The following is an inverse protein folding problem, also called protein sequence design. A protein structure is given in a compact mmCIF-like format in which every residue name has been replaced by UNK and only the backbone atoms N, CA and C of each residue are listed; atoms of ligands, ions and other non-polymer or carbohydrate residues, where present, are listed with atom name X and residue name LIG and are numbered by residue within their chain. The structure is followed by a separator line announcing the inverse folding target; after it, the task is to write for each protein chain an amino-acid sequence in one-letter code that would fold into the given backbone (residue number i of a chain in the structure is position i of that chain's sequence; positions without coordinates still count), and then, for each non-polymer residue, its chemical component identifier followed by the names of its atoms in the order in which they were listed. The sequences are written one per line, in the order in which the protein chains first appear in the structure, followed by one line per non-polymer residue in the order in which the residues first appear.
data_IF_711183942808
#
_entry.id   IF_711183942808
#
_cell.length_a   1.000
_cell.length_b   1.000
_cell.length_c   1.000
_cell.angle_alpha   90.00
_cell.angle_beta   90.00
_cell.angle_gamma   90.00
#
_symmetry.space_group_name_H-M   'P 1'
#
loop_
_entity.id
_entity.type
_entity.pdbx_description
1 polymer ?
#
# COMPACT_ATOMS: atom_id res chain seq x y z
N UNK A 1 -20.91 -1.70 -4.20
CA UNK A 1 -21.70 -3.10 -3.24
C UNK A 1 -23.12 -2.59 -3.54
N UNK A 2 -23.85 -4.30 -4.11
CA UNK A 2 -25.17 -4.44 -4.83
C UNK A 2 -26.31 -4.88 -3.22
N UNK A 3 -25.51 -5.08 -1.75
CA UNK A 3 -26.25 -5.15 -1.06
C UNK A 3 -25.38 -5.49 0.33
N UNK A 4 -25.75 -4.72 1.83
CA UNK A 4 -25.10 -4.68 2.82
C UNK A 4 -26.39 -4.70 4.09
N UNK A 5 -25.92 -5.75 4.82
CA UNK A 5 -26.85 -5.64 6.15
C UNK A 5 -26.28 -5.51 7.40
N UNK A 6 -26.51 -4.98 8.07
CA UNK A 6 -25.99 -5.25 9.41
C UNK A 6 -27.15 -6.31 10.35
N UNK A 7 -26.05 -6.99 10.91
CA UNK A 7 -26.64 -8.60 11.66
C UNK A 7 -26.82 -7.71 13.11
N UNK A 8 -28.31 -7.52 13.49
CA UNK A 8 -28.78 -6.68 14.50
C UNK A 8 -29.13 -8.42 15.68
N UNK A 9 -28.18 -8.20 16.79
CA UNK A 9 -28.43 -9.15 17.97
C UNK A 9 -29.67 -8.60 19.24
N UNK A 10 -30.13 -9.15 19.78
CA UNK A 10 -30.68 -8.77 20.89
C UNK A 10 -29.91 -8.57 22.30
N UNK A 11 -29.90 -8.05 22.82
CA UNK A 11 -28.77 -7.96 24.27
C UNK A 11 -28.69 -9.12 24.87
N UNK A 12 -29.07 -10.04 24.76
CA UNK A 12 -29.02 -11.48 25.58
C UNK A 12 -28.63 -12.39 24.64
N UNK A 13 -28.55 -12.49 23.88
CA UNK A 13 -28.09 -13.63 22.33
C UNK A 13 -26.90 -12.76 21.52
N UNK A 14 -26.40 -11.43 21.96
CA UNK A 14 -25.37 -10.92 21.24
C UNK A 14 -23.93 -11.59 21.32
N UNK A 15 -22.88 -12.12 20.66
CA UNK A 15 -22.00 -12.77 20.33
C UNK A 15 -21.13 -11.75 21.00
N UNK A 16 -21.04 -10.50 21.05
CA UNK A 16 -20.22 -9.49 21.94
C UNK A 16 -20.29 -9.65 23.64
N UNK A 17 -21.73 -10.25 24.05
CA UNK A 17 -21.69 -9.98 25.69
C UNK A 17 -20.41 -10.73 26.25
N UNK A 18 -20.14 -12.27 25.83
CA UNK A 18 -19.69 -13.11 26.62
C UNK A 18 -17.67 -12.36 26.61
N UNK A 19 -17.44 -12.05 25.73
CA UNK A 19 -15.99 -11.12 25.74
C UNK A 19 -16.28 -9.81 26.64
N UNK A 20 -17.76 -9.38 26.60
CA UNK A 20 -17.55 -7.96 27.22
C UNK A 20 -17.73 -8.00 28.55
N UNK A 21 -18.03 -9.17 29.05
CA UNK A 21 -18.29 -10.02 30.39
C UNK A 21 -16.58 -10.20 31.19
N UNK A 22 -16.18 -10.89 29.99
CA UNK A 22 -14.46 -11.35 30.37
C UNK A 22 -13.75 -10.66 30.32
N UNK A 23 -13.94 -9.24 29.18
CA UNK A 23 -13.16 -7.80 29.93
C UNK A 23 -13.41 -7.27 30.84
N UNK A 24 -14.43 -7.06 31.29
CA UNK A 24 -14.59 -6.28 32.78
C UNK A 24 -14.10 -7.19 34.06
N UNK A 25 -14.52 -8.60 33.69
CA UNK A 25 -13.39 -9.18 34.73
C UNK A 25 -12.07 -9.17 34.85
N UNK A 26 -11.47 -9.28 33.63
CA UNK A 26 -10.40 -8.96 33.57
C UNK A 26 -9.66 -7.70 34.15
N UNK A 27 -10.31 -6.65 34.03
CA UNK A 27 -9.98 -4.86 34.26
C UNK A 27 -9.61 -5.36 35.86
N UNK A 28 -10.33 -5.98 36.47
CA UNK A 28 -10.28 -6.28 38.58
C UNK A 28 -9.27 -6.66 38.15
N UNK A 29 -9.24 -7.82 37.82
CA UNK A 29 -7.25 -8.55 37.87
C UNK A 29 -6.49 -8.32 37.90
N UNK A 30 -6.08 -6.76 36.93
CA UNK A 30 -4.63 -6.77 36.40
C UNK A 30 -4.60 -5.31 36.53
N UNK A 31 -6.05 -4.27 36.92
CA UNK A 31 -5.48 -2.85 37.26
C UNK A 31 -5.54 -2.38 35.86
N UNK A 32 -5.33 -2.85 34.32
CA UNK A 32 -5.72 -2.31 33.30
C UNK A 32 -6.98 -1.81 32.77
N UNK A 33 -7.23 -0.93 32.54
CA UNK A 33 -8.61 -0.15 31.60
C UNK A 33 -8.43 -0.96 29.88
N UNK A 34 -9.32 -2.06 29.99
CA UNK A 34 -9.38 -2.52 28.60
C UNK A 34 -10.58 -1.57 27.95
N UNK A 35 -10.70 -0.72 26.93
CA UNK A 35 -11.29 -0.15 26.24
C UNK A 35 -12.37 -1.08 25.56
N UNK A 36 -13.52 -1.79 26.25
CA UNK A 36 -14.10 -2.30 24.84
C UNK A 36 -14.60 -2.13 23.80
N UNK A 37 -14.21 -1.89 22.22
CA UNK A 37 -14.84 -1.07 21.00
C UNK A 37 -15.99 -2.36 20.83
N UNK A 38 -17.29 -1.95 20.74
CA UNK A 38 -18.19 -2.92 20.23
C UNK A 38 -17.72 -3.06 18.72
N UNK A 39 -18.03 -4.12 18.77
CA UNK A 39 -17.88 -4.42 16.92
C UNK A 39 -19.18 -5.48 16.57
N UNK A 40 -19.40 -4.95 15.01
CA UNK A 40 -20.83 -5.23 14.38
C UNK A 40 -20.20 -6.32 13.20
N UNK A 41 -21.10 -7.47 13.24
CA UNK A 41 -20.82 -8.07 11.91
C UNK A 41 -21.50 -7.98 10.75
N UNK A 42 -21.19 -7.03 9.82
CA UNK A 42 -21.81 -6.99 8.45
C UNK A 42 -21.03 -7.84 7.59
N UNK A 43 -22.03 -7.91 6.40
CA UNK A 43 -21.74 -9.21 5.24
C UNK A 43 -22.27 -8.29 3.97
N UNK A 44 -21.12 -7.95 3.38
CA UNK A 44 -21.22 -7.29 1.73
C UNK A 44 -21.10 -8.49 0.43
N UNK A 45 -22.09 -7.88 -0.06
CA UNK A 45 -22.71 -8.71 -1.71
C UNK A 45 -22.11 -8.15 -2.55
N UNK A 46 -20.81 -8.11 -3.46
CA UNK A 46 -20.59 -7.48 -4.44
C UNK A 46 -20.07 -8.55 -5.42
N UNK A 47 -19.66 -7.94 -6.40
CA UNK A 47 -19.58 -8.40 -8.48
C UNK A 47 -18.17 -9.59 -7.60
N UNK A 48 -17.95 -10.10 -8.17
CA UNK A 48 -16.81 -11.32 -7.98
C UNK A 48 -16.05 -10.72 -8.39
N UNK A 49 -14.61 -10.19 -7.77
CA UNK A 49 -13.60 -9.73 -8.17
C UNK A 49 -12.10 -10.80 -8.05
N UNK A 50 -11.52 -11.08 -9.21
CA UNK A 50 -10.47 -11.66 -8.97
C UNK A 50 -9.21 -11.27 -8.60
N UNK A 51 -8.03 -11.81 -7.63
CA UNK A 51 -6.92 -11.52 -7.76
C UNK A 51 -5.78 -11.10 -8.96
N UNK A 52 -4.97 -10.22 -8.58
CA UNK A 52 -4.09 -10.04 -9.92
C UNK A 52 -3.25 -10.73 -10.13
N UNK A 53 -2.81 -11.81 -8.74
CA UNK A 53 -2.09 -13.00 -9.13
C UNK A 53 -2.85 -14.09 -10.53
N UNK A 54 -3.99 -13.72 -10.66
CA UNK A 54 -4.95 -14.35 -11.56
C UNK A 54 -4.74 -13.86 -13.10
N UNK A 55 -3.77 -12.99 -13.57
CA UNK A 55 -2.87 -12.42 -14.61
C UNK A 55 -1.58 -12.89 -14.91
N UNK A 56 -1.53 -13.03 -16.24
CA UNK A 56 -0.58 -14.18 -17.26
C UNK A 56 -0.38 -12.84 -18.15
N UNK A 57 -0.81 -11.59 -18.62
CA UNK A 57 -0.35 -11.08 -19.32
C UNK A 57 0.14 -9.78 -18.65
N UNK A 58 1.38 -8.89 -18.76
CA UNK A 58 2.33 -7.99 -18.35
C UNK A 58 1.44 -6.30 -18.48
N UNK A 59 0.70 -6.50 -19.44
CA UNK A 59 -0.61 -5.22 -19.64
C UNK A 59 -1.63 -5.18 -19.32
N UNK A 60 -2.14 -6.58 -18.77
CA UNK A 60 -3.38 -6.17 -18.25
C UNK A 60 -2.51 -6.30 -16.76
N UNK A 61 -1.57 -6.66 -16.04
CA UNK A 61 -0.98 -6.52 -14.58
C UNK A 61 -0.91 -4.88 -15.03
N UNK A 62 -0.25 -4.42 -15.74
CA UNK A 62 -0.06 -2.90 -15.63
C UNK A 62 -1.28 -2.35 -16.16
N UNK A 63 -2.60 -2.16 -16.15
CA UNK A 63 -3.55 -1.79 -16.22
C UNK A 63 -4.18 -2.02 -14.89
N UNK A 64 -4.18 -3.01 -14.25
CA UNK A 64 -4.44 -3.47 -12.70
C UNK A 64 -3.60 -2.05 -11.96
N UNK A 65 -2.64 -1.87 -11.68
CA UNK A 65 -1.59 -0.88 -10.68
C UNK A 65 -2.16 0.26 -11.85
N UNK A 66 -2.19 0.42 -12.70
CA UNK A 66 -2.91 2.28 -13.13
C UNK A 66 -4.15 2.33 -12.77
N UNK A 67 -5.27 1.39 -12.81
CA UNK A 67 -6.43 1.35 -12.37
C UNK A 67 -6.83 2.12 -11.20
N UNK A 68 -6.24 1.05 -10.26
CA UNK A 68 -6.03 1.18 -8.67
C UNK A 68 -4.91 2.53 -8.38
N UNK A 69 -4.23 3.31 -8.65
CA UNK A 69 -3.45 4.18 -8.77
C UNK A 69 -3.92 5.19 -8.63
N UNK A 70 -4.93 5.20 -9.88
CA UNK A 70 -6.15 6.58 -10.56
C UNK A 70 -6.94 6.47 -9.31
N UNK A 71 -7.47 5.35 -8.93
CA UNK A 71 -8.42 5.38 -8.17
C UNK A 71 -8.33 5.60 -6.34
N UNK A 72 -7.36 5.62 -6.13
CA UNK A 72 -6.68 5.71 -4.75
C UNK A 72 -6.24 7.68 -4.83
N UNK A 73 -5.80 8.18 -5.92
CA UNK A 73 -5.50 9.25 -6.35
C UNK A 73 -6.68 10.06 -5.99
N UNK A 74 -7.84 9.56 -6.95
CA UNK A 74 -9.26 9.78 -6.87
C UNK A 74 -10.11 9.72 -5.79
N UNK A 75 -9.64 9.02 -4.89
CA UNK A 75 -10.35 9.05 -3.24
C UNK A 75 -9.78 9.86 -2.51
N UNK A 76 -8.55 10.21 -2.33
CA UNK A 76 -7.45 11.09 -1.89
C UNK A 76 -8.00 12.73 -2.30
N UNK A 77 -7.65 12.37 -3.31
CA UNK A 77 -8.09 14.39 -3.40
C UNK A 77 -9.56 14.55 -3.13
N UNK A 78 -11.02 13.77 -3.80
CA UNK A 78 -12.27 14.23 -3.67
C UNK A 78 -13.02 13.91 -2.48
N UNK A 79 -12.35 12.74 -1.76
CA UNK A 79 -12.93 12.20 -0.74
C UNK A 79 -12.29 12.36 0.22
N UNK A 80 -10.77 12.39 0.80
CA UNK A 80 -10.11 12.36 1.50
C UNK A 80 -10.18 11.67 2.42
N UNK A 81 -9.67 10.15 1.89
CA UNK A 81 -9.57 9.11 2.25
C UNK A 81 -8.23 8.33 1.67
N UNK A 82 -7.20 7.92 3.12
CA UNK A 82 -6.21 7.03 3.39
C UNK A 82 -6.80 6.00 3.03
N UNK A 83 -6.19 4.65 2.70
CA UNK A 83 -6.89 3.57 2.37
C UNK A 83 -5.67 2.48 3.47
N UNK A 84 -4.72 2.90 4.08
CA UNK A 84 -3.96 2.28 4.85
C UNK A 84 -3.49 0.98 5.06
N UNK A 85 -4.36 -0.01 3.98
CA UNK A 85 -3.70 -1.50 4.03
C UNK A 85 -3.36 -1.48 2.27
N UNK A 86 -2.35 -1.03 1.70
CA UNK A 86 -1.96 -1.62 0.19
C UNK A 86 -1.23 -2.89 0.92
N UNK A 87 -1.81 -3.58 0.31
CA UNK A 87 -0.98 -4.84 0.18
C UNK A 87 -1.84 -6.03 -1.09
N UNK A 88 -0.27 -7.13 -1.70
CA UNK A 88 -0.77 -7.62 -3.06
C UNK A 88 -2.19 -8.32 -3.03
N UNK A 89 -2.52 -8.73 -1.73
CA UNK A 89 -4.00 -9.68 -1.27
C UNK A 89 -5.27 -8.44 -1.92
N UNK A 90 -5.12 -7.12 -1.95
CA UNK A 90 -5.80 -5.95 -1.79
C UNK A 90 -5.76 -5.45 -3.27
N UNK A 91 -4.75 -6.00 -4.31
CA UNK A 91 -4.92 -5.83 -5.74
C UNK A 91 -5.57 -6.84 -6.55
N UNK A 92 -7.02 -6.05 -6.79
CA UNK A 92 -7.88 -6.96 -7.69
C UNK A 92 -8.74 -6.35 -9.11
N UNK A 93 -9.08 -7.38 -9.71
CA UNK A 93 -9.89 -6.75 -11.09
C UNK A 93 -10.91 -7.67 -11.02
N UNK A 94 -11.71 -7.08 -12.25
CA UNK A 94 -12.45 -7.46 -12.74
C UNK A 94 -12.72 -8.06 -14.12
N UNK A 95 -13.61 -8.75 -14.36
CA UNK A 95 -13.46 -8.83 -16.31
C UNK A 95 -15.07 -7.97 -16.48
N UNK A 96 -14.92 -7.22 -17.46
CA UNK A 96 -16.45 -7.14 -18.10
C UNK A 96 -16.00 -7.27 -19.50
N UNK A 97 -17.48 -7.89 -19.89
CA UNK A 97 -17.60 -8.24 -21.11
C UNK A 97 -18.72 -7.47 -22.14
N UNK A 98 -17.82 -6.43 -22.87
CA UNK A 98 -18.83 -5.62 -23.84
C UNK A 98 -18.88 -6.44 -25.28
N UNK A 99 -17.84 -6.23 -25.73
CA UNK A 99 -17.55 -6.78 -26.96
C UNK A 99 -16.21 -7.69 -27.26
N UNK A 100 -15.44 -6.60 -26.13
CA UNK A 100 -14.21 -7.89 -25.87
C UNK A 100 -13.91 -7.91 -24.50
N UNK A 101 -13.20 -9.09 -23.86
CA UNK A 101 -12.79 -8.61 -22.61
C UNK A 101 -12.15 -8.06 -21.80
N UNK A 102 -12.32 -6.46 -21.59
CA UNK A 102 -11.83 -5.48 -20.36
C UNK A 102 -11.25 -6.14 -18.81
N UNK A 103 -9.81 -5.94 -18.36
CA UNK A 103 -9.45 -6.25 -17.25
C UNK A 103 -9.72 -4.46 -16.39
N UNK A 104 -10.39 -4.79 -15.26
CA UNK A 104 -10.35 -3.01 -15.11
C UNK A 104 -10.16 -3.53 -13.27
N UNK A 105 -9.23 -2.88 -13.21
CA UNK A 105 -8.10 -2.71 -12.02
C UNK A 105 -9.59 -2.24 -10.52
N UNK A 106 -9.87 -2.95 -9.17
CA UNK A 106 -10.67 -2.86 -8.35
C UNK A 106 -9.84 -2.80 -7.38
N UNK A 107 -9.58 -1.47 -6.32
CA UNK A 107 -8.83 -1.26 -5.20
C UNK A 107 -10.17 -1.44 -4.54
N UNK A 108 -9.80 -2.78 -3.30
CA UNK A 108 -10.67 -3.44 -2.64
C UNK A 108 -10.03 -3.18 -0.96
N UNK A 109 -10.28 -3.35 -0.39
CA UNK A 109 -10.31 -3.45 1.09
C UNK A 109 -10.03 -2.40 2.13
N UNK A 110 -10.69 -1.22 2.23
CA UNK A 110 -10.93 0.12 3.08
C UNK A 110 -11.54 -0.48 4.61
N UNK A 111 -11.68 -1.82 5.02
CA UNK A 111 -11.98 -1.87 6.31
C UNK A 111 -10.86 -1.12 7.27
N UNK A 112 -9.85 -0.52 6.84
CA UNK A 112 -8.87 0.05 8.48
C UNK A 112 -8.62 1.54 7.46
N UNK A 113 -9.38 1.97 6.46
CA UNK A 113 -9.21 3.01 5.57
C UNK A 113 -9.95 4.20 7.09
N UNK A 114 -9.37 5.64 6.84
CA UNK A 114 -9.88 6.84 7.11
C UNK A 114 -10.06 7.89 6.49
N UNK A 115 -10.76 8.77 6.81
CA UNK A 115 -11.02 10.48 6.48
C UNK A 115 -9.91 10.97 6.95
N UNK A 116 -9.78 12.44 6.32
CA UNK A 116 -8.70 13.10 6.48
C UNK A 116 -9.47 14.35 6.89
N UNK A 117 -9.82 14.90 7.93
CA UNK A 117 -8.45 14.74 9.03
C UNK A 117 -8.35 13.62 9.88
N UNK A 118 -7.16 12.72 10.30
CA UNK A 118 -7.85 12.31 11.08
C UNK A 118 -8.04 11.95 12.77
N UNK A 119 -9.40 12.10 13.19
CA UNK A 119 -10.01 12.75 14.09
C UNK A 119 -9.91 11.26 14.96
N UNK A 120 -10.21 10.16 14.83
CA UNK A 120 -10.09 8.81 16.11
C UNK A 120 -8.66 8.37 16.49
N UNK A 121 -8.94 7.55 17.79
CA UNK A 121 -7.62 6.93 18.12
C UNK A 121 -7.15 5.92 17.25
N UNK A 122 -8.28 5.22 16.80
CA UNK A 122 -8.50 3.97 15.86
C UNK A 122 -7.48 4.46 14.78
N UNK A 123 -7.67 5.50 14.20
CA UNK A 123 -6.97 6.49 12.68
C UNK A 123 -5.74 6.45 13.45
N UNK A 124 -5.09 6.64 14.67
CA UNK A 124 -4.05 6.73 14.99
C UNK A 124 -3.34 5.47 14.76
N UNK A 125 -3.76 4.57 14.57
CA UNK A 125 -2.88 3.37 15.26
C UNK A 125 -2.20 3.03 13.77
N UNK A 126 -0.80 2.23 14.54
CA UNK A 126 -0.10 1.47 13.01
C UNK A 126 -0.90 0.62 12.70
N UNK A 127 -1.17 0.92 11.47
CA UNK A 127 -2.56 -0.18 10.55
C UNK A 127 -1.50 -0.46 9.47
N UNK A 128 -1.76 -1.96 8.72
CA UNK A 128 -1.37 -2.33 7.03
C UNK A 128 -0.38 -3.49 7.28
N UNK A 129 0.21 -3.89 6.07
CA UNK A 129 0.41 -5.73 6.04
C UNK A 129 2.13 -5.34 5.73
N UNK A 130 3.02 -5.78 7.08
CA UNK A 130 4.39 -5.34 7.48
C UNK A 130 5.11 -5.73 6.00
N UNK A 131 5.18 -6.30 5.27
CA UNK A 131 6.37 -6.21 4.20
C UNK A 131 5.75 -4.77 3.27
N UNK A 132 4.69 -4.51 3.10
CA UNK A 132 4.06 -3.48 2.44
C UNK A 132 4.11 -2.22 3.31
N UNK A 133 3.69 -1.97 3.96
CA UNK A 133 3.97 -1.16 5.05
C UNK A 133 5.51 0.23 5.11
N UNK A 134 5.11 1.44 5.05
CA UNK A 134 5.92 2.33 4.66
C UNK A 134 7.16 2.07 5.65
N UNK A 135 8.36 2.92 5.36
CA UNK A 135 9.54 2.70 6.56
C UNK A 135 9.06 3.61 7.76
N UNK A 136 9.16 4.48 7.79
CA UNK A 136 8.65 5.85 8.59
C UNK A 136 7.54 5.61 9.86
N UNK A 137 6.05 4.93 8.77
CA UNK A 137 5.29 4.21 9.90
C UNK A 137 5.85 2.90 10.98
N UNK A 138 6.64 2.32 9.98
CA UNK A 138 7.52 0.89 10.96
C UNK A 138 8.08 1.41 11.86
N UNK A 139 8.91 2.61 11.87
CA UNK A 139 9.87 2.97 12.53
C UNK A 139 9.08 3.53 13.98
N UNK A 140 8.52 4.50 13.55
CA UNK A 140 7.27 5.61 14.42
C UNK A 140 5.78 5.11 15.19
N UNK A 141 5.46 5.06 16.10
CA UNK A 141 4.15 4.71 15.82
C UNK A 141 3.33 6.07 16.47
N UNK A 142 3.54 6.77 16.25
CA UNK A 142 2.98 8.50 16.79
C UNK A 142 2.81 9.24 15.76
N UNK A 143 2.89 8.42 14.55
CA UNK A 143 3.03 9.08 13.11
C UNK A 143 1.85 9.20 12.47
N UNK A 144 0.71 9.84 12.28
CA UNK A 144 -0.28 10.15 10.95
C UNK A 144 -0.48 9.44 9.83
N UNK A 145 -1.01 8.90 9.37
CA UNK A 145 -1.01 7.86 8.16
C UNK A 145 -0.96 9.53 7.20
N UNK A 146 -0.11 9.05 6.14
CA UNK A 146 0.41 10.48 5.19
C UNK A 146 0.23 9.47 3.76
N UNK A 147 -0.50 10.87 2.63
CA UNK A 147 -0.67 10.02 1.45
C UNK A 147 0.22 9.36 0.45
N UNK A 148 1.73 9.89 1.09
CA UNK A 148 2.94 9.11 0.39
C UNK A 148 3.28 7.80 0.75
N UNK A 149 2.60 7.69 2.51
CA UNK A 149 2.68 5.92 2.69
C UNK A 149 2.17 5.22 2.22
N UNK A 150 0.82 5.17 1.69
CA UNK A 150 0.24 4.82 0.66
C UNK A 150 0.60 4.50 -0.63
N UNK A 151 1.24 5.39 -1.11
CA UNK A 151 2.39 5.27 -2.12
C UNK A 151 3.17 4.44 -2.07
N UNK A 152 4.22 4.44 -1.00
CA UNK A 152 5.30 3.97 -0.89
C UNK A 152 4.48 2.30 -0.78
N UNK A 153 3.63 2.15 -0.39
CA UNK A 153 3.10 0.81 -0.12
C UNK A 153 2.51 -0.07 -1.41
N UNK A 154 1.93 0.94 -1.87
CA UNK A 154 1.70 0.62 -3.35
C UNK A 154 3.12 0.34 -4.61
N UNK A 155 3.84 1.05 -4.44
CA UNK A 155 5.39 0.65 -5.02
C UNK A 155 5.74 -0.54 -4.39
N UNK A 156 5.80 -1.21 -3.21
CA UNK A 156 6.40 -2.49 -2.58
C UNK A 156 5.22 -3.25 -2.82
N UNK A 157 4.04 -3.03 -3.23
CA UNK A 157 3.62 -4.33 -3.91
C UNK A 157 3.81 -4.67 -5.65
N UNK A 158 4.12 -3.54 -6.20
CA UNK A 158 4.91 -3.86 -7.66
C UNK A 158 6.05 -4.34 -7.68
N UNK A 159 6.79 -4.15 -6.58
CA UNK A 159 8.09 -4.64 -6.17
C UNK A 159 7.85 -5.91 -6.01
N UNK A 160 7.52 -6.62 -5.16
CA UNK A 160 6.73 -7.62 -4.53
C UNK A 160 6.30 -8.68 -5.62
N UNK A 161 5.52 -8.15 -6.62
CA UNK A 161 4.79 -8.74 -7.50
C UNK A 161 6.25 -8.99 -8.34
N UNK A 162 6.69 -8.43 -9.21
CA UNK A 162 8.21 -8.52 -9.79
C UNK A 162 9.67 -9.22 -9.37
N UNK A 163 9.64 -8.83 -7.78
CA UNK A 163 10.75 -9.55 -7.65
C UNK A 163 10.29 -11.43 -7.44
N UNK A 164 9.11 -11.38 -7.13
CA UNK A 164 8.77 -12.78 -6.31
C UNK A 164 7.97 -13.38 -6.92
N UNK A 165 7.49 -13.17 -8.16
CA UNK A 165 6.79 -14.02 -8.91
C UNK A 165 6.91 -13.99 -10.76
N UNK A 166 6.59 -15.36 -11.31
CA UNK A 166 6.75 -15.19 -12.52
C UNK A 166 5.83 -15.66 -13.19
N UNK A 167 5.35 -15.74 -14.50
CA UNK A 167 4.43 -15.95 -15.62
C UNK A 167 5.27 -17.60 -16.21
N UNK A 168 4.89 -18.48 -15.66
CA UNK A 168 5.29 -19.77 -16.19
C UNK A 168 4.01 -20.40 -17.32
N UNK A 169 4.52 -21.36 -18.11
CA UNK A 169 3.25 -22.34 -18.58
C UNK A 169 3.44 -23.79 -18.11
N UNK A 170 1.95 -23.82 -17.57
CA UNK A 170 1.49 -24.90 -16.95
C UNK A 170 0.65 -25.88 -18.23
N UNK A 171 0.04 -27.44 -17.84
CA UNK A 171 -1.05 -27.93 -18.16
C UNK A 171 -2.33 -27.04 -18.93
N UNK A 172 -2.57 -26.14 -18.04
CA UNK A 172 -3.59 -25.99 -18.28
C UNK A 172 -3.82 -24.22 -19.04
N UNK A 173 -1.96 -23.64 -18.90
CA UNK A 173 -2.14 -22.41 -20.19
C UNK A 173 -1.24 -21.77 -19.36
N UNK A 174 -0.81 -20.26 -19.03
CA UNK A 174 0.01 -19.57 -18.51
C UNK A 174 -1.23 -19.71 -16.68
N UNK A 175 0.42 -19.21 -16.01
CA UNK A 175 -0.48 -19.11 -14.69
C UNK A 175 1.19 -18.34 -14.02
N UNK A 176 0.68 -17.09 -12.88
CA UNK A 176 1.46 -16.52 -12.50
C UNK A 176 2.08 -17.77 -11.01
N UNK A 177 3.05 -17.54 -10.78
CA UNK A 177 3.68 -18.68 -9.86
C UNK A 177 4.85 -17.86 -8.83
N UNK A 178 4.42 -18.22 -7.56
CA UNK A 178 6.04 -17.67 -7.04
C UNK A 178 7.54 -18.33 -7.61
N UNK A 179 8.73 -17.17 -6.96
CA UNK A 179 9.83 -18.15 -8.05
C UNK A 179 10.33 -19.01 -7.02
N UNK A 180 9.59 -19.15 -5.81
CA UNK A 180 10.31 -20.92 -5.14
C UNK A 180 9.24 -21.51 -4.40
N UNK A 181 8.94 -22.45 -3.80
CA UNK A 181 8.27 -23.26 -2.99
C UNK A 181 9.32 -22.94 -1.55
N UNK A 182 10.13 -22.95 -1.35
CA UNK A 182 10.93 -22.25 -0.55
C UNK A 182 11.03 -20.83 -0.14
N UNK A 183 10.09 -20.35 0.20
CA UNK A 183 9.82 -18.98 0.68
C UNK A 183 10.94 -17.76 1.62
N UNK A 184 11.75 -18.77 2.16
CA UNK A 184 13.51 -18.71 2.74
C UNK A 184 14.24 -18.36 1.36
N UNK A 185 14.51 -18.79 0.22
CA UNK A 185 14.88 -18.40 -0.86
C UNK A 185 14.23 -17.07 -1.86
N UNK A 186 13.38 -16.10 -1.68
CA UNK A 186 12.49 -15.37 -2.43
C UNK A 186 13.21 -14.28 -2.47
N UNK A 187 12.76 -13.17 -3.11
CA UNK A 187 13.58 -11.90 -2.87
C UNK A 187 12.71 -11.42 -1.77
N UNK A 188 13.63 -10.31 -0.77
CA UNK A 188 13.05 -9.50 -0.02
C UNK A 188 12.42 -10.65 1.45
N UNK A 189 12.74 -11.48 1.52
CA UNK A 189 11.96 -12.63 2.82
C UNK A 189 12.17 -11.92 3.66
N UNK A 190 13.71 -10.86 4.55
CA UNK A 190 13.68 -10.35 5.37
C UNK A 190 12.67 -9.53 5.79
N UNK A 191 11.59 -9.07 4.84
CA UNK A 191 10.40 -7.89 5.00
C UNK A 191 9.30 -8.79 5.38
N UNK A 192 8.99 -10.32 5.55
CA UNK A 192 7.96 -11.45 5.52
C UNK A 192 8.33 -11.56 7.23
N UNK A 193 9.55 -11.83 7.34
CA UNK A 193 10.04 -12.41 8.41
C UNK A 193 9.20 -11.72 9.85
N UNK A 194 8.50 -12.31 10.49
CA UNK A 194 7.66 -11.36 11.65
C UNK A 194 8.79 -11.67 13.25
N UNK A 195 9.86 -12.28 13.12
CA UNK A 195 10.19 -12.23 14.06
C UNK A 195 11.26 -11.10 14.14
N UNK A 196 11.35 -10.70 13.21
CA UNK A 196 12.22 -9.41 12.86
C UNK A 196 11.65 -8.19 13.67
N UNK A 197 12.38 -7.03 14.40
CA UNK A 197 11.28 -5.82 15.25
C UNK A 197 11.13 -5.05 13.71
N UNK A 198 9.89 -4.34 14.51
CA UNK A 198 9.81 -3.10 13.65
C UNK A 198 10.96 -1.67 12.76
N UNK A 199 11.64 -1.64 13.68
CA UNK A 199 12.92 -0.58 13.92
C UNK A 199 13.40 -1.38 12.94
N UNK A 200 14.04 -2.70 13.09
CA UNK A 200 15.28 -3.29 11.56
C UNK A 200 14.16 -3.64 10.44
N UNK A 201 12.96 -3.79 10.34
CA UNK A 201 12.80 -3.75 9.22
C UNK A 201 12.50 -2.48 8.49
N UNK A 202 12.05 -1.16 9.41
CA UNK A 202 12.23 0.79 8.83
C UNK A 202 13.64 0.43 8.17
N UNK A 203 14.86 0.10 8.87
CA UNK A 203 16.07 0.30 8.56
C UNK A 203 16.05 -0.27 7.62
N UNK A 204 15.75 -1.45 6.98
CA UNK A 204 16.32 -2.20 5.88
C UNK A 204 15.08 -1.81 4.67
N UNK A 205 14.50 -1.13 4.87
CA UNK A 205 13.48 -0.57 3.56
C UNK A 205 14.15 0.99 3.34
N UNK A 206 14.55 1.03 4.32
CA UNK A 206 15.23 2.95 4.01
C UNK A 206 16.67 2.65 3.12
N UNK A 207 16.94 1.70 3.77
CA UNK A 207 18.36 1.21 3.00
C UNK A 207 18.21 0.76 1.65
N UNK A 208 16.65 -0.18 1.25
CA UNK A 208 16.60 -0.43 -0.13
C UNK A 208 16.50 0.97 -1.01
N UNK A 209 15.99 2.19 -0.27
CA UNK A 209 15.84 3.43 -1.31
C UNK A 209 16.96 3.72 -1.57
N UNK A 210 18.15 3.89 -0.52
CA UNK A 210 19.71 4.38 -0.76
C UNK A 210 21.00 3.50 -1.11
N UNK A 211 20.35 1.93 -1.26
CA UNK A 211 21.09 0.76 -1.86
C UNK A 211 21.28 1.17 -3.17
N UNK A 212 22.70 0.65 -3.94
CA UNK A 212 23.18 0.91 -5.27
C UNK A 212 22.55 -0.41 -6.08
N UNK A 213 22.31 -1.05 -5.41
CA UNK A 213 21.54 -2.30 -6.24
C UNK A 213 20.42 -2.37 -6.96
N UNK A 214 20.63 -2.60 -8.35
CA UNK A 214 19.72 -2.60 -9.35
C UNK A 214 18.31 -3.91 -8.71
N UNK A 215 17.30 -3.43 -9.32
CA UNK A 215 16.01 -4.08 -9.25
C UNK A 215 16.22 -5.23 -9.83
N UNK A 216 15.62 -6.50 -9.58
CA UNK A 216 16.41 -8.08 -10.10
C UNK A 216 14.43 -8.01 -10.33
N UNK A 217 14.02 -8.43 -11.48
CA UNK A 217 12.37 -9.09 -11.96
C UNK A 217 12.60 -10.08 -12.06
N UNK A 218 11.62 -11.13 -12.29
CA UNK A 218 11.35 -12.22 -12.96
C UNK A 218 11.25 -11.79 -14.96
N UNK A 219 11.64 -12.75 -15.56
CA UNK A 219 11.94 -12.51 -17.02
C UNK A 219 10.37 -11.93 -17.73
N UNK A 220 9.60 -12.88 -17.10
CA UNK A 220 8.05 -12.45 -17.74
C UNK A 220 7.52 -10.92 -16.77
N UNK A 221 8.15 -10.48 -15.88
CA UNK A 221 7.86 -8.83 -15.53
C UNK A 221 8.57 -7.70 -15.83
N UNK A 222 9.41 -8.09 -16.11
CA UNK A 222 10.42 -6.68 -16.84
C UNK A 222 10.15 -5.53 -17.19
N UNK A 223 9.09 -5.50 -17.85
CA UNK A 223 8.47 -4.13 -18.70
C UNK A 223 8.03 -3.96 -17.44
N UNK A 224 8.30 -3.97 -16.22
CA UNK A 224 7.48 -3.33 -15.25
C UNK A 224 8.77 -2.65 -14.23
N UNK A 225 9.65 -3.20 -14.86
CA UNK A 225 11.39 -2.48 -14.42
C UNK A 225 11.48 -0.95 -14.43
N UNK A 226 10.71 -0.34 -15.91
CA UNK A 226 11.17 1.38 -16.13
C UNK A 226 10.39 2.11 -15.12
N UNK A 227 8.93 1.13 -14.33
CA UNK A 227 8.36 1.96 -13.46
C UNK A 227 8.76 2.32 -12.25
N UNK A 228 9.15 0.74 -11.72
CA UNK A 228 9.97 0.68 -10.72
C UNK A 228 10.96 1.45 -10.40
N UNK A 229 12.20 1.60 -11.05
CA UNK A 229 12.98 2.26 -11.17
C UNK A 229 13.27 3.90 -11.31
N UNK A 230 11.49 4.07 -11.94
CA UNK A 230 11.28 6.05 -12.01
C UNK A 230 10.63 6.44 -10.48
N UNK A 231 9.88 5.67 -10.06
CA UNK A 231 9.43 5.54 -8.76
C UNK A 231 10.22 5.31 -7.70
N UNK A 232 11.25 4.83 -7.83
CA UNK A 232 12.23 4.36 -6.33
C UNK A 232 13.10 5.58 -6.56
N UNK A 233 13.67 5.85 -8.00
CA UNK A 233 14.14 7.62 -7.75
C UNK A 233 13.72 8.59 -7.26
N UNK A 234 12.09 8.83 -7.69
CA UNK A 234 11.40 9.91 -6.88
C UNK A 234 11.06 9.83 -5.34
N UNK A 235 11.12 8.91 -4.65
CA UNK A 235 11.33 8.17 -3.22
C UNK A 235 12.68 9.14 -3.11
N UNK A 236 13.84 8.59 -3.66
CA UNK A 236 15.52 8.77 -2.88
C UNK A 236 15.18 10.74 -3.07
N UNK A 237 15.18 10.95 -4.14
CA UNK A 237 14.81 12.34 -3.74
C UNK A 237 14.14 13.29 -2.65
N UNK A 238 13.28 12.45 -3.16
CA UNK A 238 11.85 12.71 -2.32
C UNK A 238 12.32 12.61 -0.43
N UNK A 239 13.23 11.25 -0.08
CA UNK A 239 14.12 11.10 0.97
C UNK A 239 15.01 12.21 1.09
N UNK A 240 15.47 12.26 0.44
CA UNK A 240 17.18 13.21 0.48
C UNK A 240 16.78 14.56 0.98
N UNK A 241 15.67 15.40 0.13
CA UNK A 241 14.74 16.55 0.77
C UNK A 241 14.59 16.61 1.86
N UNK A 242 13.92 15.59 2.63
CA UNK A 242 13.58 15.27 3.85
C UNK A 242 14.84 15.31 4.88
N UNK A 243 15.75 14.82 4.64
CA UNK A 243 17.03 14.17 5.32
C UNK A 243 17.38 15.87 5.65
N UNK A 244 17.58 16.50 4.51
CA UNK A 244 18.09 17.84 4.40
C UNK A 244 16.89 19.16 5.45
N UNK A 245 16.01 18.77 5.00
CA UNK A 245 14.73 20.08 5.84
C UNK A 245 15.08 19.43 7.44
N UNK A 246 15.55 18.32 7.74
CA UNK A 246 15.90 17.96 9.10
C UNK A 246 17.04 18.65 9.97
N UNK A 247 17.60 18.36 9.14
CA UNK A 247 19.09 19.13 9.31
C UNK A 247 18.97 20.49 10.38
N UNK A 248 19.53 20.57 11.20
CA UNK A 248 19.44 22.13 11.97
C UNK A 248 20.44 22.87 11.25
N UNK A 249 19.89 24.02 11.19
CA UNK A 249 20.68 25.11 10.36
C UNK A 249 21.92 25.87 11.26
N UNK A 250 21.94 25.52 12.74
CA UNK A 250 22.92 25.92 13.51
C UNK A 250 24.02 25.28 13.61
N UNK A 251 24.00 23.82 12.67
CA UNK A 251 25.66 22.93 12.77
C UNK A 251 26.30 23.42 11.13
N UNK A 252 25.79 23.82 9.93
CA UNK A 252 26.03 24.22 9.26
C UNK A 252 26.59 26.04 8.65
N UNK A 253 28.10 26.05 8.35
CA UNK A 253 28.92 27.23 8.31
C UNK A 253 28.04 28.38 7.45
N UNK A 254 27.86 29.42 7.73
CA UNK A 254 27.25 30.57 7.09
C UNK A 254 26.92 30.54 5.02
N UNK A 255 28.45 30.04 4.75
CA UNK A 255 28.10 29.85 2.95
C UNK A 255 27.65 28.72 2.56
N UNK A 256 27.70 27.61 3.93
CA UNK A 256 26.52 25.98 3.43
C UNK A 256 25.31 25.88 3.85
N UNK A 257 24.84 27.35 4.41
CA UNK A 257 23.20 27.57 4.44
C UNK A 257 22.30 27.39 3.25
N UNK A 258 21.32 26.84 3.13
CA UNK A 258 20.37 26.58 2.26
C UNK A 258 19.93 27.87 2.40
N UNK A 259 19.04 28.70 0.96
CA UNK A 259 18.71 29.96 0.99
C UNK A 259 17.24 29.59 1.81
N UNK A 260 16.73 30.01 2.92
CA UNK A 260 15.86 29.96 3.43
C UNK A 260 14.53 30.48 2.71
N UNK A 261 14.16 28.80 2.98
CA UNK A 261 12.45 28.56 2.39
C UNK A 261 11.64 29.54 3.41
N UNK A 262 10.69 30.43 2.92
CA UNK A 262 9.51 30.45 3.66
C UNK A 262 8.76 29.50 3.75
N UNK A 263 8.49 28.45 2.70
CA UNK A 263 7.38 27.31 3.34
C UNK A 263 7.85 25.73 3.82
N UNK A 264 7.33 25.54 5.24
CA UNK A 264 7.19 24.36 5.41
C UNK A 264 7.38 23.26 4.65
N UNK A 265 8.10 22.40 5.14
CA UNK A 265 8.35 21.05 4.54
C UNK A 265 7.32 20.57 4.01
N UNK A 266 6.66 20.07 2.81
CA UNK A 266 5.38 19.48 2.47
C UNK A 266 5.87 17.80 3.14
N UNK A 267 5.47 17.12 3.97
CA UNK A 267 5.54 16.13 4.46
C UNK A 267 4.41 14.78 3.70
N UNK A 268 3.72 15.35 3.25
CA UNK A 268 2.50 14.20 2.45
C UNK A 268 3.16 13.88 1.29
N UNK A 269 3.73 15.21 0.41
CA UNK A 269 4.54 14.85 -0.75
C UNK A 269 5.93 14.63 -1.15
N UNK A 270 6.21 14.86 0.15
CA UNK A 270 7.93 15.14 0.55
C UNK A 270 8.48 15.83 -0.07
N UNK A 271 7.97 17.33 -0.12
CA UNK A 271 8.30 18.51 -1.20
C UNK A 271 8.37 18.60 -2.68
N UNK A 272 7.00 17.43 -2.87
CA UNK A 272 6.40 17.36 -4.46
C UNK A 272 7.42 16.49 -5.51
N UNK A 273 7.85 15.41 -4.62
CA UNK A 273 8.78 15.04 -5.35
C UNK A 273 7.71 13.36 -5.40
N UNK A 274 6.45 13.07 -4.80
CA UNK A 274 5.69 11.97 -4.76
C UNK A 274 4.21 12.82 -5.27
N UNK A 275 4.09 13.20 -6.41
CA UNK A 275 3.02 13.39 -7.17
C UNK A 275 2.23 12.74 -7.97
N UNK A 276 1.02 12.62 -7.21
CA UNK A 276 0.32 11.57 -8.30
C UNK A 276 0.39 11.60 -9.71
N UNK A 277 0.51 12.62 -10.12
CA UNK A 277 0.43 12.85 -12.17
C UNK A 277 1.59 12.14 -12.22
N UNK A 278 3.02 12.87 -11.43
CA UNK A 278 4.32 12.06 -12.19
C UNK A 278 4.36 10.55 -12.04
N UNK A 279 3.65 9.75 -11.00
CA UNK A 279 3.18 8.28 -10.79
C UNK A 279 2.60 7.72 -12.36
N UNK A 280 1.42 8.13 -12.22
CA UNK A 280 0.45 8.17 -13.05
C UNK A 280 0.89 8.47 -14.80
N UNK A 281 1.90 9.36 -14.96
CA UNK A 281 2.31 9.59 -16.37
C UNK A 281 3.23 8.66 -16.48
N UNK A 282 4.34 8.22 -15.27
CA UNK A 282 5.86 7.07 -15.44
C UNK A 282 4.74 5.77 -15.90
N UNK A 283 3.72 5.48 -15.02
CA UNK A 283 2.72 4.16 -15.26
C UNK A 283 1.92 4.17 -16.53
N UNK A 284 2.24 4.67 -17.47
CA UNK A 284 1.07 5.66 -18.54
C UNK A 284 1.54 4.82 -19.80
N UNK A 285 2.39 3.94 -20.14
CA UNK A 285 2.67 3.12 -20.83
C UNK A 285 3.49 1.50 -20.37
N UNK A 286 3.21 0.80 -20.72
CA UNK A 286 3.68 -0.58 -20.34
C UNK A 286 3.97 -1.38 -22.05
N UNK A 287 5.33 -2.26 -22.05
CA UNK A 287 5.68 -2.41 -23.37
C UNK A 287 4.82 -1.94 -24.81
N UNK A 288 4.97 -0.91 -25.36
CA UNK A 288 4.96 -0.06 -25.96
C UNK A 288 3.03 0.40 -26.06
N UNK A 289 2.55 -0.14 -25.00
CA UNK A 289 1.16 -0.13 -24.86
C UNK A 289 0.93 0.72 -23.95
N UNK A 290 -0.03 1.85 -24.16
CA UNK A 290 -0.75 3.04 -23.21
C UNK A 290 -1.85 2.40 -22.47
N UNK A 291 -1.51 2.47 -21.24
CA UNK A 291 -2.72 2.11 -20.21
C UNK A 291 -3.60 3.01 -19.80
N UNK A 292 -3.16 4.25 -20.31
CA UNK A 292 -4.36 5.33 -20.28
C UNK A 292 -5.57 4.66 -21.20
N UNK A 293 -6.74 5.11 -20.40
CA UNK A 293 -7.98 4.71 -21.21
C UNK A 293 -8.01 6.19 -21.94
N UNK A 294 -8.70 6.13 -23.03
CA UNK A 294 -9.56 7.68 -23.67
C UNK A 294 -10.91 7.66 -22.91
N UNK A 295 -11.87 8.79 -22.01
CA UNK A 295 -12.75 9.08 -21.36
C UNK A 295 -13.76 8.58 -21.88
N UNK A 296 -13.51 7.94 -23.22
CA UNK A 296 -14.74 7.79 -24.00
C UNK A 296 -15.07 6.11 -23.74
N UNK A 297 -14.56 5.27 -23.20
CA UNK A 297 -14.47 3.94 -23.37
C UNK A 297 -15.33 3.33 -22.27
#
# INVERSE_FOLDING_TARGET
ILHSQDFRFDEEHSPQKRPTELLIKAKYANGKTFIYEKRVLRITVSERLFPITDLTDVKDIGQVFFDIFRSHHWLYENVQILHRDMSLNNMMYRKRSKRNIRILGVFNNFDVSSVIPLQEATSLHRTGTPPYMAHELLGRSDVGHLYRYDVEAFYYVQLMLCCRYEIVWSAEGKVMKELSENKKLLPFEKWYNRTTSWETLAQVKLGFFFGVEPIFSSKSLSDLLPWLNAIRFLFIQGLFALANSKIPQTYLPSHLKPPESSTPFDNDTLDGHIISEYILQIMSEIDGHSVKRSDDQ
#
